data_IF_780100152414
#
_entry.id   IF_780100152414
#
_cell.length_a   1.000
_cell.length_b   1.000
_cell.length_c   1.000
_cell.angle_alpha   90.00
_cell.angle_beta   90.00
_cell.angle_gamma   90.00
#
_symmetry.space_group_name_H-M   'P 1'
#
loop_
_entity.id
_entity.type
_entity.pdbx_description
1 polymer ?
#
# COMPACT_ATOMS: atom_id res chain seq x y z
N UNK A 1 46.27 0.56 53.48
CA UNK A 1 46.59 0.99 51.60
C UNK A 1 45.74 0.45 51.15
N UNK A 2 45.14 1.46 50.41
CA UNK A 2 44.27 1.73 49.19
C UNK A 2 43.71 0.68 48.30
N UNK A 3 42.82 0.94 48.19
CA UNK A 3 41.70 -0.09 46.91
C UNK A 3 42.24 0.56 45.31
N UNK A 4 42.82 -0.38 44.46
CA UNK A 4 42.33 0.17 42.98
C UNK A 4 41.70 -0.94 42.07
N UNK A 5 40.21 -0.95 41.91
CA UNK A 5 39.43 -1.39 41.28
C UNK A 5 40.24 -1.15 39.80
N UNK A 6 40.09 -2.36 38.62
CA UNK A 6 40.21 -1.89 37.39
C UNK A 6 39.13 -1.59 36.60
N UNK A 7 38.85 -0.31 36.01
CA UNK A 7 37.52 0.66 35.61
C UNK A 7 37.09 -0.01 34.09
N UNK A 8 36.26 -0.21 34.36
CA UNK A 8 35.20 -0.70 32.98
C UNK A 8 35.57 -0.06 32.31
N UNK A 9 35.87 -0.31 31.08
CA UNK A 9 36.48 1.06 29.93
C UNK A 9 35.13 0.99 28.86
N UNK A 10 33.70 1.93 29.10
CA UNK A 10 32.89 2.27 28.44
C UNK A 10 33.25 2.67 26.70
N UNK A 11 33.72 1.62 25.69
CA UNK A 11 34.32 2.02 24.46
C UNK A 11 33.16 2.48 23.58
N UNK A 12 33.00 3.59 23.82
CA UNK A 12 31.94 3.96 22.50
C UNK A 12 32.87 3.51 21.06
N UNK A 13 32.17 2.66 20.56
CA UNK A 13 32.75 1.77 19.66
C UNK A 13 31.89 2.48 17.91
N UNK A 14 32.63 3.10 17.68
CA UNK A 14 32.44 3.97 16.21
C UNK A 14 31.75 3.07 15.44
N UNK A 15 30.64 3.01 15.27
CA UNK A 15 29.90 2.67 14.02
C UNK A 15 30.59 1.83 12.78
N UNK A 16 31.15 0.88 12.74
CA UNK A 16 32.15 1.04 11.42
C UNK A 16 31.01 0.37 10.44
N UNK A 17 31.51 1.46 9.04
CA UNK A 17 30.99 1.53 8.31
C UNK A 17 31.15 0.46 6.69
N UNK A 18 30.30 -0.11 6.32
CA UNK A 18 30.59 -0.88 4.98
C UNK A 18 31.73 -0.18 3.89
N UNK A 19 32.51 -0.92 3.74
CA UNK A 19 33.47 -0.72 2.41
C UNK A 19 32.75 -0.54 1.20
N UNK A 20 33.78 -0.70 -0.03
CA UNK A 20 32.64 -0.78 -1.36
C UNK A 20 32.95 -2.24 -1.38
N UNK A 21 34.04 -3.33 -1.27
CA UNK A 21 34.12 -4.48 -1.31
C UNK A 21 33.07 -5.30 -0.71
N UNK A 22 32.15 -5.06 0.64
CA UNK A 22 31.08 -5.38 1.55
C UNK A 22 29.99 -5.19 0.56
N UNK A 23 29.71 -3.81 0.20
CA UNK A 23 28.97 -3.22 -0.61
C UNK A 23 28.59 -4.40 -1.91
N UNK A 24 29.64 -4.51 -2.32
CA UNK A 24 29.30 -5.63 -3.95
C UNK A 24 29.20 -7.20 -3.59
N UNK A 25 29.53 -7.58 -2.22
CA UNK A 25 29.67 -8.59 -1.76
C UNK A 25 28.03 -9.05 -1.57
N UNK A 26 27.46 -7.98 -1.17
CA UNK A 26 26.18 -7.74 -0.60
C UNK A 26 25.24 -7.90 -1.98
N UNK A 27 25.39 -6.91 -2.76
CA UNK A 27 25.16 -6.96 -4.19
C UNK A 27 24.84 -8.40 -4.88
N UNK A 28 25.79 -9.09 -4.95
CA UNK A 28 26.22 -10.66 -5.28
C UNK A 28 25.31 -11.42 -4.92
N UNK A 29 25.12 -10.96 -3.58
CA UNK A 29 24.05 -12.29 -2.50
C UNK A 29 22.91 -12.12 -2.89
N UNK A 30 22.08 -10.97 -2.80
CA UNK A 30 21.31 -10.44 -3.01
C UNK A 30 20.66 -11.19 -4.39
N UNK A 31 21.90 -10.87 -5.72
CA UNK A 31 21.27 -10.73 -7.07
C UNK A 31 20.85 -12.39 -6.81
N UNK A 32 21.40 -13.17 -6.17
CA UNK A 32 21.07 -14.86 -5.82
C UNK A 32 19.74 -15.02 -5.62
N UNK A 33 19.07 -14.15 -5.32
CA UNK A 33 18.02 -14.39 -4.53
C UNK A 33 17.08 -13.52 -4.90
N UNK A 34 15.82 -13.87 -5.91
CA UNK A 34 15.03 -12.83 -6.35
C UNK A 34 13.47 -12.57 -4.96
N UNK A 35 13.54 -13.69 -4.89
CA UNK A 35 12.67 -13.36 -3.33
C UNK A 35 12.75 -11.92 -2.57
N UNK A 36 14.12 -11.79 -2.19
CA UNK A 36 14.37 -10.53 -1.51
C UNK A 36 13.22 -8.97 -2.13
N UNK A 37 13.35 -9.05 -3.17
CA UNK A 37 12.98 -7.82 -4.28
C UNK A 37 11.67 -8.04 -4.75
N UNK A 38 10.39 -9.46 -4.47
CA UNK A 38 9.50 -9.78 -5.00
C UNK A 38 8.14 -9.05 -4.20
N UNK A 39 7.80 -8.25 -4.34
CA UNK A 39 6.81 -7.23 -3.73
C UNK A 39 5.81 -7.83 -3.31
N UNK A 40 5.25 -8.84 -3.35
CA UNK A 40 4.35 -9.69 -2.51
C UNK A 40 4.53 -9.41 -1.24
N UNK A 41 3.14 -8.99 -0.67
CA UNK A 41 3.30 -8.69 0.99
C UNK A 41 2.30 -9.90 1.56
N UNK A 42 1.93 -11.08 1.20
CA UNK A 42 1.47 -12.17 1.75
C UNK A 42 2.24 -13.00 2.86
N UNK A 43 1.81 -13.51 4.02
CA UNK A 43 2.06 -13.93 5.10
C UNK A 43 3.64 -14.86 4.62
N UNK A 44 3.32 -15.93 4.01
CA UNK A 44 4.42 -16.69 3.03
C UNK A 44 5.80 -15.94 2.50
N UNK A 45 5.61 -15.02 2.07
CA UNK A 45 6.51 -14.23 1.15
C UNK A 45 7.31 -13.85 2.14
N UNK A 46 6.70 -13.02 3.33
CA UNK A 46 7.30 -12.32 4.63
C UNK A 46 8.08 -13.72 5.38
N UNK A 47 7.97 -14.49 5.41
CA UNK A 47 8.81 -15.28 5.75
C UNK A 47 10.00 -16.01 4.95
N UNK A 48 9.58 -15.89 3.60
CA UNK A 48 10.96 -16.91 2.52
C UNK A 48 11.66 -15.38 2.74
N UNK A 49 10.90 -14.15 2.91
CA UNK A 49 12.34 -12.99 2.90
C UNK A 49 12.74 -12.64 4.01
N UNK A 50 12.51 -13.10 5.00
CA UNK A 50 12.94 -13.59 6.52
C UNK A 50 14.26 -14.43 6.29
N UNK A 51 13.60 -15.72 5.69
CA UNK A 51 14.76 -16.72 5.40
C UNK A 51 16.10 -16.46 4.44
N UNK A 52 15.66 -15.73 3.14
CA UNK A 52 16.46 -15.34 2.61
C UNK A 52 17.70 -14.51 3.26
N UNK A 53 17.01 -13.50 3.92
CA UNK A 53 17.47 -12.73 4.79
C UNK A 53 19.02 -13.55 5.64
N UNK A 54 18.25 -14.13 6.50
CA UNK A 54 19.41 -15.35 7.40
C UNK A 54 20.24 -16.07 6.60
N UNK A 55 19.98 -16.23 5.39
CA UNK A 55 21.23 -17.01 4.40
C UNK A 55 22.06 -16.17 4.15
N UNK A 56 21.39 -14.97 3.96
CA UNK A 56 22.28 -13.99 3.15
C UNK A 56 23.61 -13.98 4.34
N UNK A 57 22.95 -13.76 5.56
CA UNK A 57 24.05 -13.82 6.92
C UNK A 57 24.69 -14.39 6.83
N UNK A 58 24.17 -15.57 6.69
CA UNK A 58 25.02 -16.92 7.21
C UNK A 58 26.31 -16.99 6.24
N UNK A 59 25.53 -16.19 4.42
CA UNK A 59 26.96 -16.41 3.63
C UNK A 59 27.49 -15.32 3.65
N UNK A 60 27.06 -13.90 4.06
CA UNK A 60 27.89 -13.30 4.29
C UNK A 60 29.21 -13.05 5.50
N UNK A 61 28.77 -13.59 6.61
CA UNK A 61 29.60 -13.98 7.48
C UNK A 61 30.36 -15.42 7.47
N UNK A 62 30.09 -16.06 6.28
CA UNK A 62 31.34 -16.58 6.16
C UNK A 62 32.64 -16.98 5.36
N UNK A 63 32.53 -15.35 4.64
CA UNK A 63 33.64 -14.79 3.93
C UNK A 63 34.54 -14.57 4.79
N UNK A 64 35.93 -14.45 5.01
CA UNK A 64 37.08 -14.22 5.32
C UNK A 64 37.15 -12.75 5.36
N UNK A 65 37.99 -12.11 6.41
CA UNK A 65 38.30 -10.55 6.35
C UNK A 65 37.19 -9.60 6.65
N UNK A 66 35.76 -9.86 6.71
CA UNK A 66 34.70 -9.10 6.53
C UNK A 66 34.26 -9.03 8.02
N UNK A 67 33.97 -7.95 8.38
CA UNK A 67 33.33 -7.78 9.47
C UNK A 67 31.87 -8.17 9.85
N UNK A 68 31.41 -8.81 10.74
CA UNK A 68 30.36 -9.73 10.98
C UNK A 68 29.14 -8.96 11.37
N UNK A 69 27.91 -8.99 10.64
CA UNK A 69 27.15 -8.20 10.58
C UNK A 69 25.63 -9.18 11.02
N UNK A 70 24.52 -8.81 11.40
CA UNK A 70 23.08 -9.32 11.05
C UNK A 70 22.44 -9.16 10.11
N UNK A 71 21.28 -9.66 9.83
CA UNK A 71 20.69 -9.42 8.61
C UNK A 71 20.20 -8.21 8.38
N UNK A 72 19.58 -7.89 9.81
CA UNK A 72 18.99 -6.40 9.81
C UNK A 72 20.31 -5.07 9.56
N UNK A 73 21.32 -5.73 9.51
CA UNK A 73 22.44 -4.81 9.13
C UNK A 73 22.68 -4.51 7.45
N UNK A 74 22.65 -5.73 7.27
CA UNK A 74 22.98 -6.58 5.90
C UNK A 74 21.57 -5.39 4.91
N UNK A 75 20.59 -6.25 5.44
CA UNK A 75 18.76 -5.08 4.64
C UNK A 75 19.23 -3.93 4.47
N UNK A 76 19.37 -3.22 5.80
CA UNK A 76 19.53 -1.58 5.72
C UNK A 76 21.10 -1.36 5.07
N UNK A 77 22.12 -1.89 4.62
CA UNK A 77 22.59 -1.50 3.47
C UNK A 77 22.43 -1.61 2.26
N UNK A 78 21.39 -2.89 1.52
CA UNK A 78 20.94 -2.56 0.68
C UNK A 78 19.77 -1.79 0.28
N UNK A 79 19.17 -1.47 1.61
CA UNK A 79 18.24 -0.26 0.93
C UNK A 79 19.06 1.33 1.19
N UNK A 80 19.88 1.34 1.56
CA UNK A 80 20.67 2.47 1.26
C UNK A 80 21.34 2.28 -0.04
N UNK A 81 22.11 1.19 -0.23
CA UNK A 81 22.53 1.28 -1.72
C UNK A 81 21.33 1.35 -3.02
N UNK A 82 20.17 1.00 -2.40
CA UNK A 82 19.09 1.33 -3.65
C UNK A 82 18.36 2.77 -3.11
N UNK A 83 18.32 3.54 -2.42
CA UNK A 83 18.21 4.48 -2.25
C UNK A 83 19.39 5.82 -3.01
N UNK A 84 20.72 4.91 -2.73
CA UNK A 84 21.56 6.29 -3.84
C UNK A 84 21.39 5.77 -5.42
N UNK A 85 21.11 4.54 -5.44
CA UNK A 85 20.97 4.28 -7.29
C UNK A 85 19.66 5.09 -7.83
N UNK A 86 18.82 5.35 -6.65
CA UNK A 86 17.17 6.37 -6.67
C UNK A 86 17.63 7.61 -7.19
N UNK A 87 19.04 8.25 -6.14
CA UNK A 87 19.53 9.71 -6.25
C UNK A 87 19.63 9.42 -7.25
N UNK A 88 20.50 8.88 -7.83
CA UNK A 88 21.30 9.07 -9.01
C UNK A 88 20.61 9.05 -10.15
N UNK A 89 19.63 8.08 -10.58
CA UNK A 89 18.84 8.66 -11.27
C UNK A 89 17.81 9.94 -11.66
N UNK A 90 17.51 10.15 -10.20
CA UNK A 90 16.70 11.38 -10.46
C UNK A 90 17.92 12.67 -10.62
N UNK A 91 19.01 12.80 -10.31
CA UNK A 91 19.98 13.37 -10.98
C UNK A 91 20.47 12.92 -12.76
N UNK A 92 20.34 12.04 -13.21
CA UNK A 92 20.20 12.14 -14.16
C UNK A 92 19.28 12.68 -15.43
N UNK A 93 17.92 12.60 -14.58
CA UNK A 93 16.75 12.95 -15.32
C UNK A 93 16.89 14.17 -15.27
N UNK A 94 17.06 14.64 -13.96
CA UNK A 94 16.82 16.44 -13.38
C UNK A 94 18.29 16.92 -14.60
N UNK A 95 19.51 16.54 -14.88
CA UNK A 95 20.53 17.35 -15.97
C UNK A 95 19.63 17.09 -17.21
N UNK A 96 19.14 16.01 -17.90
CA UNK A 96 18.58 16.05 -18.88
C UNK A 96 17.23 17.29 -19.21
N UNK A 97 16.39 17.19 -18.23
CA UNK A 97 15.82 18.21 -17.92
C UNK A 97 16.25 19.91 -18.03
N UNK A 98 17.04 19.69 -17.57
CA UNK A 98 17.47 21.44 -17.16
C UNK A 98 18.74 21.68 -18.29
N UNK A 99 19.05 20.68 -19.12
CA UNK A 99 19.29 21.61 -20.68
C UNK A 99 18.66 21.95 -21.41
N UNK A 100 18.50 23.17 -21.37
CA UNK A 100 17.83 23.27 -22.73
C UNK A 100 17.47 23.26 -24.09
N UNK A 101 17.62 21.73 -24.44
CA UNK A 101 17.57 21.41 -25.71
C UNK A 101 19.08 21.10 -26.07
N UNK A 102 19.82 20.40 -25.66
CA UNK A 102 20.85 19.55 -26.10
C UNK A 102 20.93 18.26 -25.81
N UNK A 103 21.49 17.07 -26.63
CA UNK A 103 21.45 15.88 -26.67
C UNK A 103 22.71 16.05 -25.05
N UNK A 104 21.89 15.78 -24.55
CA UNK A 104 22.55 14.57 -23.02
C UNK A 104 23.51 13.53 -23.61
N UNK A 105 24.40 12.97 -23.29
CA UNK A 105 25.35 11.80 -23.44
C UNK A 105 24.39 10.89 -22.92
N UNK A 106 24.02 9.56 -23.34
CA UNK A 106 23.35 8.61 -22.19
C UNK A 106 24.57 7.45 -22.11
N UNK A 107 25.31 7.80 -20.86
CA UNK A 107 25.59 7.07 -20.30
C UNK A 107 25.53 5.77 -20.06
N UNK A 108 24.69 5.20 -20.36
CA UNK A 108 24.18 4.19 -20.13
C UNK A 108 25.45 3.06 -19.61
N UNK A 109 25.75 3.13 -18.45
CA UNK A 109 26.81 2.40 -17.76
C UNK A 109 25.45 1.24 -17.52
N UNK A 110 25.18 0.04 -17.53
CA UNK A 110 24.13 -1.01 -17.39
C UNK A 110 24.70 -1.00 -15.60
N UNK A 111 23.66 -0.40 -14.95
CA UNK A 111 23.84 -0.52 -13.55
C UNK A 111 23.33 -2.19 -12.95
N UNK A 112 24.51 -2.96 -12.44
CA UNK A 112 23.75 -4.28 -11.82
C UNK A 112 22.76 -4.05 -10.93
N UNK A 113 22.25 -3.17 -9.84
CA UNK A 113 20.87 -2.63 -9.21
C UNK A 113 19.86 -2.49 -10.10
N UNK A 114 20.04 -2.23 -11.39
CA UNK A 114 18.62 -2.01 -12.11
C UNK A 114 18.68 -3.37 -12.58
N UNK A 115 19.49 -4.22 -12.88
CA UNK A 115 18.56 -5.37 -13.26
C UNK A 115 18.32 -6.72 -12.09
N UNK A 116 18.93 -6.36 -10.98
CA UNK A 116 18.00 -6.56 -9.58
C UNK A 116 17.22 -5.99 -8.89
N UNK A 117 16.91 -4.90 -9.65
CA UNK A 117 15.35 -3.79 -8.73
C UNK A 117 15.31 -3.36 -10.17
N UNK A 118 14.62 -3.94 -11.26
CA UNK A 118 13.86 -3.32 -12.46
C UNK A 118 12.64 -2.09 -12.34
N UNK A 119 12.31 -1.93 -10.82
CA UNK A 119 11.61 -1.20 -10.24
C UNK A 119 11.68 -0.40 -9.64
N UNK A 120 12.96 0.35 -9.53
CA UNK A 120 13.55 1.24 -8.39
C UNK A 120 13.41 2.43 -9.00
N UNK A 121 13.21 2.68 -10.95
CA UNK A 121 12.56 3.79 -10.65
C UNK A 121 11.72 3.89 -12.09
N UNK A 122 10.75 3.34 -11.79
CA UNK A 122 9.13 3.19 -11.90
C UNK A 122 8.47 4.39 -12.08
N UNK A 123 8.40 5.44 -13.16
CA UNK A 123 7.74 6.50 -13.46
C UNK A 123 6.04 6.13 -13.75
N UNK A 124 5.29 6.90 -13.42
CA UNK A 124 4.25 6.80 -13.69
C UNK A 124 3.43 8.14 -14.24
N UNK A 125 3.37 7.81 -15.92
CA UNK A 125 3.32 8.82 -16.44
C UNK A 125 1.96 9.74 -15.73
N UNK A 126 2.06 11.35 -16.25
CA UNK A 126 1.02 12.07 -15.69
C UNK A 126 0.59 12.31 -14.15
N UNK A 127 1.28 11.61 -13.27
CA UNK A 127 1.54 11.72 -11.77
C UNK A 127 2.54 12.67 -11.92
N UNK A 128 1.94 13.51 -11.25
CA UNK A 128 2.32 15.27 -10.24
C UNK A 128 2.97 14.47 -8.92
N UNK A 129 4.37 14.62 -9.00
CA UNK A 129 5.30 13.84 -7.75
C UNK A 129 5.93 15.03 -7.15
N UNK A 130 6.24 14.97 -5.92
CA UNK A 130 7.02 15.99 -5.09
C UNK A 130 8.38 16.57 -6.29
N UNK A 131 8.64 16.28 -6.84
CA UNK A 131 9.80 16.38 -7.77
C UNK A 131 9.26 16.99 -9.23
N UNK A 132 8.24 17.29 -9.69
CA UNK A 132 7.65 18.19 -10.76
C UNK A 132 7.38 19.05 -10.68
N UNK A 133 8.75 20.08 -10.87
CA UNK A 133 8.77 21.31 -10.91
C UNK A 133 7.95 21.70 -12.28
N UNK A 134 6.60 22.69 -12.12
CA UNK A 134 5.89 22.96 -13.67
C UNK A 134 6.41 23.59 -14.55
N UNK A 135 6.67 23.32 -15.67
CA UNK A 135 6.53 24.02 -16.71
C UNK A 135 4.91 24.17 -17.21
N UNK A 136 3.79 24.00 -17.08
CA UNK A 136 2.79 24.00 -17.82
C UNK A 136 3.14 25.35 -19.09
N UNK A 137 3.27 24.32 -20.47
CA UNK A 137 3.32 24.79 -21.92
C UNK A 137 1.63 24.35 -22.36
N UNK A 138 0.48 25.23 -21.39
CA UNK A 138 -0.79 24.91 -22.14
C UNK A 138 -0.68 25.21 -23.74
N UNK A 139 -0.70 24.04 -24.62
CA UNK A 139 -1.66 24.30 -25.86
C UNK A 139 -2.43 24.27 -25.91
N UNK A 140 -3.17 25.30 -25.90
CA UNK A 140 -5.19 25.94 -25.94
C UNK A 140 -4.91 25.61 -27.29
N UNK A 141 -5.43 24.05 -27.88
CA UNK A 141 -6.69 24.22 -29.37
C UNK A 141 -7.77 23.87 -28.91
N UNK A 142 -8.61 24.54 -28.54
CA UNK A 142 -10.08 24.57 -29.24
C UNK A 142 -10.37 23.79 -29.90
N UNK A 143 -11.60 22.87 -29.03
CA UNK A 143 -12.42 21.89 -29.41
C UNK A 143 -13.98 22.26 -28.34
N UNK A 144 -15.04 22.16 -28.84
CA UNK A 144 -16.19 23.36 -28.22
C UNK A 144 -17.26 22.06 -27.62
N UNK A 145 -17.74 22.78 -27.03
CA UNK A 145 -18.86 22.39 -25.68
C UNK A 145 -19.78 21.44 -26.29
N UNK A 146 -20.11 20.15 -25.39
CA UNK A 146 -21.63 19.47 -25.01
C UNK A 146 -21.93 19.15 -24.57
N UNK A 147 -23.23 19.21 -23.68
CA UNK A 147 -23.19 18.47 -22.48
C UNK A 147 -25.20 18.57 -22.81
N UNK A 148 -26.04 17.42 -22.00
CA UNK A 148 -25.51 15.99 -21.67
C UNK A 148 -26.49 15.60 -21.75
N UNK A 149 -26.45 14.12 -21.83
CA UNK A 149 -27.56 13.39 -21.60
C UNK A 149 -27.48 11.66 -21.53
N UNK A 150 -28.20 11.45 -19.96
CA UNK A 150 -28.93 10.25 -19.26
C UNK A 150 -28.40 8.81 -19.77
N UNK A 151 -28.19 8.10 -18.35
CA UNK A 151 -28.59 7.06 -17.40
C UNK A 151 -28.10 5.37 -18.30
N UNK A 152 -27.40 4.62 -17.98
CA UNK A 152 -27.98 3.37 -17.27
C UNK A 152 -26.83 2.40 -16.13
N UNK A 153 -27.92 1.84 -15.56
CA UNK A 153 -27.23 1.13 -14.53
C UNK A 153 -26.94 -0.32 -15.13
N UNK A 154 -25.90 -1.06 -14.45
CA UNK A 154 -25.78 -2.57 -14.51
C UNK A 154 -24.19 -3.04 -13.83
N UNK A 155 -23.82 -3.64 -12.27
CA UNK A 155 -24.56 -4.41 -11.81
C UNK A 155 -23.38 -6.13 -11.85
N UNK A 156 -22.40 -6.06 -10.96
CA UNK A 156 -22.65 -7.53 -10.09
C UNK A 156 -20.84 -7.70 -9.37
N UNK A 157 -20.55 -7.18 -8.49
CA UNK A 157 -20.91 -8.59 -7.13
C UNK A 157 -20.49 -9.74 -7.14
N UNK A 158 -18.70 -9.98 -7.17
CA UNK A 158 -19.11 -10.77 -5.70
C UNK A 158 -17.66 -9.83 -4.57
N UNK A 159 -18.00 -9.73 -3.43
CA UNK A 159 -18.05 -10.52 -2.13
C UNK A 159 -17.14 -10.81 -1.34
N UNK A 160 -16.67 -10.51 -0.60
CA UNK A 160 -16.35 -10.94 1.12
C UNK A 160 -14.99 -11.28 0.99
N UNK A 161 -13.92 -11.18 1.79
CA UNK A 161 -14.19 -11.17 3.66
C UNK A 161 -13.42 -10.43 4.24
N UNK A 162 -13.96 -9.53 5.06
CA UNK A 162 -12.91 -8.85 6.29
C UNK A 162 -13.17 -9.09 7.71
N UNK A 163 -12.47 -10.09 7.88
CA UNK A 163 -11.89 -10.12 9.86
C UNK A 163 -11.33 -11.32 9.59
N UNK A 164 -9.92 -11.45 10.47
CA UNK A 164 -9.65 -10.48 11.89
C UNK A 164 -8.35 -10.61 12.03
N UNK A 165 -7.66 -9.23 12.21
CA UNK A 165 -5.98 -9.43 12.77
C UNK A 165 -6.08 -8.98 14.10
N UNK A 166 -6.12 -9.06 15.13
CA UNK A 166 -5.50 -8.22 16.48
C UNK A 166 -4.44 -7.81 16.10
N UNK A 167 -4.60 -6.44 16.37
CA UNK A 167 -3.32 -5.04 16.84
C UNK A 167 -2.25 -5.89 17.60
N UNK A 168 -1.27 -6.37 17.27
CA UNK A 168 0.08 -6.68 17.70
C UNK A 168 0.26 -5.33 17.44
N UNK A 169 1.05 -4.61 18.34
CA UNK A 169 1.59 -3.59 18.22
C UNK A 169 3.00 -3.72 17.72
N UNK A 170 2.98 -3.42 16.45
CA UNK A 170 4.66 -2.83 15.64
C UNK A 170 4.90 -1.67 15.57
N UNK A 171 6.34 -1.68 16.29
CA UNK A 171 7.09 -0.91 16.64
C UNK A 171 7.33 -0.17 15.13
N UNK A 172 6.62 0.80 14.53
CA UNK A 172 7.10 1.84 13.70
C UNK A 172 8.38 2.27 13.82
N UNK A 173 9.58 1.65 12.54
CA UNK A 173 10.94 2.03 12.72
C UNK A 173 11.24 3.55 12.72
N UNK A 174 11.46 4.30 14.07
CA UNK A 174 11.95 5.43 14.12
C UNK A 174 13.08 5.97 13.21
N UNK A 175 12.63 6.74 12.13
CA UNK A 175 13.78 7.27 11.59
C UNK A 175 14.39 8.09 12.13
N UNK A 176 15.84 8.06 11.89
CA UNK A 176 16.63 8.98 12.50
C UNK A 176 16.20 10.55 11.79
N UNK A 177 15.80 11.46 12.83
CA UNK A 177 15.40 12.57 13.03
C UNK A 177 16.31 13.11 13.03
N UNK A 178 17.26 13.61 12.10
CA UNK A 178 18.21 14.59 12.58
C UNK A 178 17.46 16.35 12.12
N UNK A 179 17.73 16.82 13.18
CA UNK A 179 17.13 18.18 13.57
C UNK A 179 15.60 18.43 13.47
N UNK A 180 15.21 18.72 14.74
CA UNK A 180 13.62 19.07 14.69
C UNK A 180 13.61 19.35 15.85
N UNK A 181 14.73 20.73 16.43
CA UNK A 181 14.19 21.58 17.11
C UNK A 181 15.35 23.04 17.50
N UNK A 182 14.56 23.72 17.16
CA UNK A 182 15.56 24.82 17.79
C UNK A 182 16.10 25.01 18.85
N UNK A 183 16.57 25.60 19.65
CA UNK A 183 17.68 25.85 20.68
C UNK A 183 16.38 26.50 22.05
N UNK A 184 15.29 26.12 21.45
CA UNK A 184 13.82 26.52 22.35
C UNK A 184 13.13 25.54 22.98
N UNK A 185 13.08 24.36 22.03
CA UNK A 185 12.39 23.10 21.79
C UNK A 185 11.12 23.06 21.21
N UNK A 186 10.90 24.06 20.15
CA UNK A 186 9.57 23.90 19.22
C UNK A 186 10.02 22.97 18.30
N UNK A 187 8.74 22.75 17.83
CA UNK A 187 9.13 22.00 16.64
C UNK A 187 9.50 22.67 15.31
N UNK A 188 9.89 22.57 14.38
CA UNK A 188 10.32 23.36 13.10
C UNK A 188 8.49 23.65 12.94
N UNK A 189 8.75 25.29 12.16
CA UNK A 189 7.16 25.29 11.28
C UNK A 189 6.62 24.31 10.41
N UNK A 190 7.43 23.58 9.81
CA UNK A 190 7.30 23.17 8.55
C UNK A 190 6.72 21.67 9.07
N UNK A 191 7.09 20.71 9.98
CA UNK A 191 7.20 19.47 11.19
C UNK A 191 5.55 20.24 11.52
N UNK A 192 5.40 20.96 12.24
CA UNK A 192 3.74 21.66 12.26
C UNK A 192 3.11 21.16 11.60
N UNK A 193 3.15 21.63 10.19
CA UNK A 193 2.13 22.09 9.06
C UNK A 193 1.97 20.63 8.31
N UNK A 194 3.05 19.72 8.53
CA UNK A 194 2.90 18.21 7.99
C UNK A 194 2.06 17.29 9.46
N UNK A 195 2.24 17.65 10.28
CA UNK A 195 1.51 17.03 11.40
C UNK A 195 0.47 17.13 11.34
N UNK A 196 -0.28 18.94 11.08
CA UNK A 196 -1.39 19.24 11.18
C UNK A 196 -2.58 18.31 9.81
N UNK A 197 -1.31 18.68 8.78
CA UNK A 197 -2.37 17.56 7.01
C UNK A 197 -2.65 16.49 7.59
N UNK A 198 -1.32 15.67 8.12
CA UNK A 198 -1.60 14.59 8.55
C UNK A 198 -2.64 13.62 9.31
N UNK A 199 -2.73 14.71 10.61
CA UNK A 199 -3.84 14.68 11.48
C UNK A 199 -5.39 14.96 10.89
N UNK A 200 -5.55 16.05 9.89
CA UNK A 200 -6.37 16.17 9.03
C UNK A 200 -7.33 15.20 7.50
N UNK A 201 -6.07 14.78 7.32
CA UNK A 201 -6.35 13.59 6.44
C UNK A 201 -6.94 12.69 7.36
N UNK A 202 -6.17 12.18 8.44
CA UNK A 202 -6.96 10.65 9.15
C UNK A 202 -8.20 10.89 9.54
N UNK A 203 -8.46 12.07 9.91
CA UNK A 203 -9.61 13.05 10.50
C UNK A 203 -10.64 12.77 9.11
N UNK A 204 -10.42 12.63 8.17
CA UNK A 204 -11.13 12.88 6.93
C UNK A 204 -11.52 11.48 6.40
N UNK A 205 -10.62 10.80 5.91
CA UNK A 205 -10.55 9.63 5.98
C UNK A 205 -11.47 8.33 7.26
N UNK A 206 -11.71 8.49 8.39
CA UNK A 206 -12.66 8.50 9.42
C UNK A 206 -13.37 8.75 9.19
N UNK A 207 -14.09 9.72 8.44
CA UNK A 207 -15.14 10.09 8.24
C UNK A 207 -15.66 10.07 7.36
N UNK A 208 -14.91 9.51 6.12
CA UNK A 208 -15.56 8.85 4.83
C UNK A 208 -15.98 7.64 5.03
N UNK A 209 -15.40 7.11 6.16
CA UNK A 209 -15.57 5.46 6.29
C UNK A 209 -16.69 5.11 7.17
N UNK A 210 -16.99 6.37 8.09
CA UNK A 210 -18.26 6.47 8.75
C UNK A 210 -19.44 6.62 7.99
N UNK A 211 -19.14 7.59 7.06
CA UNK A 211 -20.34 7.36 5.58
C UNK A 211 -20.85 6.91 5.02
N UNK A 212 -19.72 5.84 4.40
CA UNK A 212 -19.98 4.52 3.82
C UNK A 212 -21.11 3.32 4.56
N UNK A 213 -20.30 3.58 5.72
CA UNK A 213 -21.37 2.85 6.37
C UNK A 213 -22.67 3.10 6.62
N UNK A 214 -22.79 3.97 7.02
CA UNK A 214 -23.93 4.81 7.25
C UNK A 214 -25.22 4.43 5.54
N UNK A 215 -24.07 4.37 4.59
CA UNK A 215 -24.80 4.26 3.53
C UNK A 215 -25.26 2.98 3.16
N UNK A 216 -24.39 1.96 3.39
CA UNK A 216 -24.28 0.49 3.56
C UNK A 216 -25.44 0.05 4.58
N UNK A 217 -25.72 0.68 5.61
CA UNK A 217 -26.90 0.44 6.28
C UNK A 217 -28.37 1.08 5.56
N UNK A 218 -28.19 2.10 5.30
CA UNK A 218 -29.45 2.59 4.77
C UNK A 218 -29.73 1.66 3.21
N UNK A 219 -28.88 1.05 2.67
CA UNK A 219 -29.23 -0.18 1.22
C UNK A 219 -29.33 -1.18 1.76
N UNK A 220 -29.15 -1.69 2.98
CA UNK A 220 -29.68 -2.69 3.67
C UNK A 220 -31.23 -2.99 4.38
N UNK A 221 -31.44 -1.77 5.02
CA UNK A 221 -32.67 -1.70 5.08
C UNK A 221 -33.76 -0.80 4.48
N UNK A 222 -33.55 -0.79 3.13
CA UNK A 222 -34.24 -0.66 1.85
C UNK A 222 -34.45 -1.95 1.39
N UNK A 223 -33.28 -2.50 1.47
CA UNK A 223 -33.61 -3.83 0.28
C UNK A 223 -34.32 -4.67 1.94
N UNK A 224 -34.28 -4.94 3.10
CA UNK A 224 -35.35 -4.86 3.86
C UNK A 224 -37.03 -5.01 3.23
N UNK A 225 -36.99 -3.48 3.48
CA UNK A 225 -38.43 -3.13 3.26
C UNK A 225 -39.07 -3.63 1.93
N UNK A 226 -38.09 -3.80 0.38
CA UNK A 226 -38.73 -3.96 -0.19
C UNK A 226 -38.87 -5.98 -0.29
N UNK A 227 -37.99 -6.97 0.71
CA UNK A 227 -38.50 -8.04 0.61
C UNK A 227 -39.45 -8.37 1.43
N UNK A 228 -39.70 -7.49 2.11
CA UNK A 228 -40.96 -7.75 2.85
C UNK A 228 -42.52 -7.12 2.76
N UNK A 229 -42.30 -6.15 1.42
CA UNK A 229 -43.23 -6.32 0.14
C UNK A 229 -43.76 -7.25 -0.08
N UNK A 230 -42.58 -7.78 -1.10
CA UNK A 230 -42.45 -8.91 -1.95
C UNK A 230 -43.06 -9.94 -0.84
N UNK A 231 -42.82 -10.38 0.08
CA UNK A 231 -43.27 -11.22 0.90
C UNK A 231 -44.71 -11.36 1.34
N UNK A 232 -45.19 -10.36 1.57
CA UNK A 232 -46.67 -9.50 1.78
C UNK A 232 -47.45 -10.14 0.57
N UNK A 233 -46.92 -9.49 -0.63
CA UNK A 233 -47.45 -10.11 -1.59
C UNK A 233 -47.91 -11.24 -2.10
N UNK A 234 -46.59 -12.18 -2.23
CA UNK A 234 -47.07 -13.16 -2.74
C UNK A 234 -48.03 -14.39 -1.11
N UNK A 235 -47.56 -13.74 0.06
CA UNK A 235 -48.73 -14.25 0.83
C UNK A 235 -50.19 -13.67 0.25
N UNK A 236 -50.40 -13.02 0.46
CA UNK A 236 -51.57 -12.45 -0.37
C UNK A 236 -52.48 -13.36 -1.47
N UNK A 237 -51.35 -13.24 -2.51
CA UNK A 237 -51.50 -13.90 -3.71
C UNK A 237 -51.67 -15.44 -3.26
N UNK A 238 -51.00 -16.01 -2.38
CA UNK A 238 -51.27 -17.76 -1.95
C UNK A 238 -52.64 -17.94 -1.55
N UNK A 239 -53.18 -16.65 -0.38
CA UNK A 239 -54.59 -16.56 0.08
C UNK A 239 -55.46 -16.36 -0.88
N UNK A 240 -55.46 -15.55 -2.10
CA UNK A 240 -56.27 -15.65 -3.13
C UNK A 240 -56.71 -16.88 -4.09
N UNK A 241 -55.51 -17.62 -3.99
CA UNK A 241 -55.48 -18.64 -5.25
C UNK A 241 -56.19 -19.81 -4.30
N UNK A 242 -55.97 -19.95 -2.72
CA UNK A 242 -56.16 -20.77 -1.71
C UNK A 242 -58.18 -20.56 -1.91
N UNK A 243 -58.15 -19.29 -1.84
CA UNK A 243 -60.02 -19.12 -1.98
C UNK A 243 -60.51 -19.57 -3.37
N UNK A 244 -59.88 -19.42 -4.03
CA UNK A 244 -60.30 -20.19 -5.78
C UNK A 244 -60.60 -21.40 -5.50
N UNK A 245 -59.09 -22.29 -5.00
CA UNK A 245 -59.32 -23.31 -5.11
C UNK A 245 -60.67 -23.98 -4.13
N UNK A 246 -61.04 -23.27 -2.87
CA UNK A 246 -61.93 -23.54 -1.81
C UNK A 246 -63.78 -23.42 -2.79
N UNK A 247 -63.55 -22.35 -3.47
CA UNK A 247 -64.70 -22.40 -4.28
C UNK A 247 -65.01 -23.18 -5.64
N UNK A 248 -63.93 -23.65 -6.21
CA UNK A 248 -63.83 -24.52 -7.35
C UNK A 248 -64.04 -25.76 -6.32
N UNK A 249 -63.65 -26.43 -5.21
CA UNK A 249 -63.98 -27.70 -4.79
C UNK A 249 -65.10 -27.60 -4.40
N UNK A 250 -66.13 -26.07 -3.93
CA UNK A 250 -67.54 -26.15 -3.47
C UNK A 250 -68.36 -26.79 -4.57
N UNK A 251 -68.01 -25.76 -6.17
CA UNK A 251 -68.80 -26.22 -7.20
C UNK A 251 -68.94 -27.30 -8.13
N UNK A 252 -67.89 -27.95 -7.41
CA UNK A 252 -67.69 -29.75 -8.21
C UNK A 252 -68.44 -30.34 -7.20
N UNK A 253 -68.47 -29.92 -5.95
CA UNK A 253 -69.19 -31.01 -4.66
C UNK A 253 -70.96 -30.60 -5.10
N UNK A 254 -71.10 -29.42 -5.11
CA UNK A 254 -72.61 -29.47 -6.16
C UNK A 254 -72.90 -29.85 -7.44
N UNK A 255 -72.19 -29.99 -8.58
CA UNK A 255 -72.63 -30.50 -9.48
C UNK A 255 -72.43 -32.38 -9.41
N UNK A 256 -71.73 -32.88 -8.36
CA UNK A 256 -71.58 -34.20 -7.94
C UNK A 256 -73.12 -34.38 -7.41
N UNK A 257 -73.26 -33.72 -6.84
CA UNK A 257 -75.04 -33.75 -5.85
C UNK A 257 -76.04 -33.54 -7.20
N UNK A 258 -75.70 -32.78 -8.47
CA UNK A 258 -76.83 -32.53 -8.93
C UNK A 258 -76.95 -34.14 -10.43
N UNK A 259 -75.71 -34.81 -10.20
CA UNK A 259 -75.70 -36.17 -10.97
C UNK A 259 -76.22 -37.46 -10.35
N UNK A 260 -76.56 -37.15 -8.95
CA UNK A 260 -77.14 -38.42 -8.39
C UNK A 260 -78.17 -38.69 -7.97
#
# INVERSE_FOLDING_TARGET
MEIISPANSAKCSKKIAFSSAEKELIISLVSERPIIENKQTNARNIELKRAAWDEIENAYNAVPFVVKRTALQLKRCWENIKSCRKKELSMEVGSLLQTGGGVGEAGTTENVIDSICPYINLTVPGVIDSNTEEKVLVKLSSVEIHAPEKIDKENQHDNEVIESLKLSKRKRGLFPLKTLTDNNGKLSSEVQVRVKRCKENIEQDSELHKLRVQREKILIKKEEILLEKESQQATFQIEKNNLEIKKLKLEIALLEKKLN
#
